data_IF_042416397361
#
_entry.id   IF_042416397361
#
_cell.length_a   1.000
_cell.length_b   1.000
_cell.length_c   1.000
_cell.angle_alpha   90.00
_cell.angle_beta   90.00
_cell.angle_gamma   90.00
#
_symmetry.space_group_name_H-M   'P 1'
#
loop_
_entity.id
_entity.type
_entity.pdbx_description
1 polymer ?
#
# COMPACT_ATOMS: atom_id res chain seq x y z
N UNK A 1 9.36 1.45 0.38
CA UNK A 1 8.19 0.09 -0.43
C UNK A 1 6.56 0.14 -0.02
N UNK A 2 5.51 1.07 -0.45
CA UNK A 2 4.97 0.51 -0.13
C UNK A 2 3.78 -0.31 -0.64
N UNK A 3 3.48 -1.28 -0.12
CA UNK A 3 2.31 -2.49 -0.50
C UNK A 3 0.83 -1.84 0.09
N UNK A 4 0.09 -1.94 -0.71
CA UNK A 4 -1.53 -1.19 -0.51
C UNK A 4 -2.26 -2.85 -1.03
N UNK A 5 -3.15 -3.33 -0.29
CA UNK A 5 -4.08 -4.64 -0.49
C UNK A 5 -5.47 -3.50 -0.87
N UNK A 6 -6.06 -4.57 -1.52
CA UNK A 6 -7.42 -4.11 -1.51
C UNK A 6 -8.17 -5.25 -2.07
N UNK A 7 -9.74 -4.98 -1.75
CA UNK A 7 -10.65 -6.47 -2.15
C UNK A 7 -11.48 -5.21 -3.21
N UNK A 8 -12.51 -6.04 -3.79
CA UNK A 8 -13.66 -5.70 -4.24
C UNK A 8 -15.05 -5.28 -2.97
N UNK A 9 -16.35 -4.90 -3.39
CA UNK A 9 -17.39 -4.41 -2.56
C UNK A 9 -18.24 -5.45 -1.83
N UNK A 10 -17.33 -6.52 -2.44
CA UNK A 10 -18.69 -7.77 -1.95
C UNK A 10 -18.17 -8.29 -0.19
N UNK A 11 -19.10 -8.55 0.44
CA UNK A 11 -18.62 -9.07 1.96
C UNK A 11 -18.82 -7.40 2.61
N UNK A 12 -18.37 -7.82 3.92
CA UNK A 12 -18.40 -6.94 5.47
C UNK A 12 -17.28 -6.25 4.98
N UNK A 13 -17.76 -4.74 5.04
CA UNK A 13 -16.36 -3.74 5.17
C UNK A 13 -15.02 -4.12 5.92
N UNK A 14 -15.30 -4.31 7.18
CA UNK A 14 -14.34 -4.38 8.20
C UNK A 14 -13.87 -5.55 7.81
N UNK A 15 -14.27 -7.08 7.25
CA UNK A 15 -13.79 -8.02 7.06
C UNK A 15 -13.01 -7.60 5.58
N UNK A 16 -13.19 -7.02 4.99
CA UNK A 16 -12.38 -6.46 3.93
C UNK A 16 -10.76 -5.98 4.09
N UNK A 17 -11.54 -4.68 4.90
CA UNK A 17 -10.45 -4.27 5.53
C UNK A 17 -9.21 -4.97 6.45
N UNK A 18 -9.69 -6.00 6.77
CA UNK A 18 -8.95 -7.00 7.78
C UNK A 18 -7.71 -7.77 6.19
N UNK A 19 -8.97 -7.88 5.97
CA UNK A 19 -8.27 -9.28 5.02
C UNK A 19 -7.44 -9.19 3.90
N UNK A 20 -7.73 -7.52 3.67
CA UNK A 20 -6.88 -6.46 2.43
C UNK A 20 -5.30 -6.42 3.58
N UNK A 21 -5.65 -6.14 4.47
CA UNK A 21 -4.01 -5.70 5.69
C UNK A 21 -3.44 -6.53 6.01
N UNK A 22 -4.18 -8.07 6.20
CA UNK A 22 -3.37 -9.51 6.09
C UNK A 22 -2.64 -9.68 5.32
N UNK A 23 -3.19 -9.51 3.57
CA UNK A 23 -2.61 -10.07 2.69
C UNK A 23 -1.23 -9.20 2.34
N UNK A 24 -1.44 -7.33 2.56
CA UNK A 24 -0.76 -6.83 2.35
C UNK A 24 0.70 -7.32 3.52
N UNK A 25 0.23 -7.14 4.69
CA UNK A 25 1.73 -7.58 5.57
C UNK A 25 2.01 -8.91 5.17
N UNK A 26 1.95 -10.07 4.77
CA UNK A 26 2.07 -11.37 4.62
C UNK A 26 3.24 -11.01 3.49
N UNK A 27 2.85 -10.19 2.26
CA UNK A 27 4.19 -10.06 1.55
C UNK A 27 4.98 -9.30 1.95
N UNK A 28 4.80 -8.15 2.62
CA UNK A 28 5.75 -7.24 2.89
C UNK A 28 6.61 -8.55 4.31
N UNK A 29 6.33 -9.02 4.90
CA UNK A 29 6.92 -10.72 5.62
C UNK A 29 7.74 -11.45 4.88
N UNK A 30 7.27 -11.50 3.54
CA UNK A 30 7.82 -12.35 2.45
C UNK A 30 9.07 -11.48 1.77
N UNK A 31 8.53 -10.92 1.80
CA UNK A 31 10.17 -9.73 1.16
C UNK A 31 11.05 -9.60 1.75
N UNK A 32 10.84 -9.20 3.13
CA UNK A 32 11.68 -8.95 4.53
C UNK A 32 12.84 -10.39 4.27
N UNK A 33 12.11 -11.23 4.56
CA UNK A 33 12.86 -12.64 4.68
C UNK A 33 13.68 -13.58 3.79
N UNK A 34 13.16 -12.80 1.88
CA UNK A 34 13.50 -13.66 0.81
C UNK A 34 14.51 -12.39 0.25
N UNK A 35 13.84 -11.11 0.43
CA UNK A 35 14.38 -10.18 -0.57
C UNK A 35 15.42 -9.18 -0.17
N UNK A 36 16.02 -9.71 1.22
CA UNK A 36 17.01 -8.92 1.89
C UNK A 36 16.61 -7.70 2.13
N UNK A 37 15.46 -6.78 2.24
CA UNK A 37 15.03 -5.41 2.53
C UNK A 37 15.02 -5.41 3.61
N UNK A 38 15.46 -3.86 4.54
CA UNK A 38 15.33 -3.89 6.00
C UNK A 38 13.89 -3.98 6.17
N UNK A 39 13.61 -3.97 7.36
CA UNK A 39 11.71 -3.81 7.72
C UNK A 39 11.62 -2.36 7.82
N UNK A 40 12.59 -1.62 8.31
CA UNK A 40 11.91 -0.17 8.21
C UNK A 40 12.07 0.63 6.73
N UNK A 41 12.54 0.10 5.74
CA UNK A 41 12.01 0.16 4.06
C UNK A 41 10.77 0.08 3.50
N UNK A 42 10.18 -1.07 4.38
CA UNK A 42 8.76 -1.58 3.67
C UNK A 42 7.72 -0.66 4.51
N UNK A 43 6.41 -0.20 3.74
CA UNK A 43 5.58 -0.43 4.70
C UNK A 43 4.23 -1.05 4.12
N UNK A 44 3.39 -1.55 4.80
CA UNK A 44 1.59 -2.45 4.33
C UNK A 44 0.53 -2.12 4.88
N UNK A 45 -0.30 -1.69 3.77
CA UNK A 45 -1.30 -0.84 4.32
C UNK A 45 -2.83 -1.91 3.30
N UNK A 46 -3.99 -2.39 4.52
CA UNK A 46 -5.21 -2.76 4.01
C UNK A 46 -5.67 -1.91 3.60
N UNK A 47 -6.87 -1.91 2.32
CA UNK A 47 -7.66 -0.06 2.30
C UNK A 47 -9.12 -0.65 1.77
N UNK A 48 -9.61 -2.75 1.96
CA UNK A 48 -10.35 -2.95 1.79
C UNK A 48 -11.19 -2.88 0.50
N UNK A 49 -12.43 -2.46 0.09
CA UNK A 49 -12.93 -1.85 -0.82
C UNK A 49 -12.60 -0.10 -0.99
N UNK A 50 -12.07 0.50 -0.65
CA UNK A 50 -12.35 1.89 0.32
C UNK A 50 -11.93 2.65 -0.87
N UNK A 51 -10.72 2.51 -1.62
CA UNK A 51 -9.85 2.45 -3.11
C UNK A 51 -10.27 1.81 -4.07
N UNK A 52 -11.59 1.80 -4.70
CA UNK A 52 -11.71 1.18 -6.34
C UNK A 52 -10.64 2.02 -7.00
N UNK A 53 -10.45 0.98 -8.68
CA UNK A 53 -9.84 1.50 -9.56
C UNK A 53 -10.93 1.38 -10.53
N UNK A 54 -11.88 1.10 -10.12
CA UNK A 54 -13.27 0.82 -11.29
C UNK A 54 -14.25 0.45 -10.43
N UNK A 55 -15.50 0.78 -10.96
CA UNK A 55 -16.91 1.03 -10.59
C UNK A 55 -16.98 -0.57 -10.84
N UNK A 56 -17.96 -1.21 -9.47
CA UNK A 56 -17.80 -2.89 -10.12
C UNK A 56 -19.47 -3.34 -10.68
N UNK A 57 -19.54 -3.13 -11.99
CA UNK A 57 -20.81 -3.38 -13.09
C UNK A 57 -20.67 -4.49 -13.26
N UNK A 58 -19.48 -5.48 -13.41
CA UNK A 58 -19.40 -6.91 -13.84
C UNK A 58 -18.31 -7.51 -12.77
N UNK A 59 -18.48 -9.11 -12.72
CA UNK A 59 -17.56 -9.87 -12.39
C UNK A 59 -15.55 -9.65 -12.53
N UNK A 60 -15.69 -8.85 -13.83
CA UNK A 60 -14.25 -8.94 -14.61
C UNK A 60 -13.89 -7.25 -13.59
N UNK A 61 -14.84 -6.32 -13.52
CA UNK A 61 -14.57 -5.02 -13.12
C UNK A 61 -14.13 -5.24 -11.81
N UNK A 62 -14.96 -6.22 -10.76
CA UNK A 62 -14.50 -6.56 -9.13
C UNK A 62 -13.37 -6.99 -9.30
N UNK A 63 -12.97 -8.17 -9.98
CA UNK A 63 -11.56 -8.80 -10.09
C UNK A 63 -10.25 -7.70 -10.73
N UNK A 64 -10.87 -6.63 -10.94
CA UNK A 64 -9.61 -5.91 -10.90
C UNK A 64 -9.53 -4.75 -9.86
N UNK A 65 -10.38 -4.69 -9.08
CA UNK A 65 -10.54 -4.25 -7.53
C UNK A 65 -9.42 -5.28 -6.53
N UNK A 66 -9.78 -6.44 -6.82
CA UNK A 66 -8.90 -7.49 -6.23
C UNK A 66 -7.44 -7.46 -6.21
N UNK A 67 -6.65 -6.74 -5.98
CA UNK A 67 -5.60 -6.29 -5.95
C UNK A 67 -4.65 -6.20 -4.97
N UNK A 68 -3.03 -6.12 -5.50
CA UNK A 68 -2.32 -5.22 -4.39
C UNK A 68 -1.28 -4.62 -5.47
N UNK A 69 -1.55 -3.54 -5.03
CA UNK A 69 -0.25 -2.16 -5.85
C UNK A 69 0.73 -2.24 -4.72
N UNK A 70 2.36 -1.61 -5.57
CA UNK A 70 3.70 -1.64 -5.11
C UNK A 70 3.88 -0.20 -5.48
N UNK A 71 4.43 0.73 -4.52
CA UNK A 71 4.80 1.85 -4.94
C UNK A 71 6.38 1.95 -4.15
N UNK A 72 7.07 2.37 -5.58
CA UNK A 72 8.20 2.96 -5.07
C UNK A 72 8.71 3.91 -4.69
N UNK A 73 8.87 4.19 -3.26
CA UNK A 73 9.25 5.35 -2.35
C UNK A 73 10.26 6.16 -2.23
N UNK A 74 11.24 6.86 -3.09
CA UNK A 74 12.64 7.42 -2.69
C UNK A 74 12.17 8.38 -1.33
N UNK A 75 13.02 7.93 -0.59
CA UNK A 75 13.57 8.71 0.60
C UNK A 75 13.70 10.23 0.59
N UNK A 76 13.27 11.24 1.32
CA UNK A 76 13.43 12.71 0.92
C UNK A 76 14.51 12.85 1.22
N UNK A 77 15.78 12.57 0.27
CA UNK A 77 16.93 12.99 0.10
C UNK A 77 16.82 14.63 0.19
N UNK A 78 17.50 15.55 1.69
CA UNK A 78 17.27 17.06 1.02
C UNK A 78 16.08 17.92 1.02
N UNK A 79 15.69 17.70 2.39
CA UNK A 79 15.00 19.00 2.74
C UNK A 79 15.81 19.72 4.06
N UNK A 80 16.79 20.27 3.51
CA UNK A 80 17.37 21.15 4.71
C UNK A 80 16.83 21.85 6.01
N UNK A 81 16.90 21.34 7.31
CA UNK A 81 16.48 22.17 8.29
C UNK A 81 16.27 23.75 7.90
N UNK A 82 14.98 24.15 8.08
CA UNK A 82 14.95 25.39 7.63
C UNK A 82 15.71 26.24 9.11
N UNK A 83 17.16 26.67 8.66
CA UNK A 83 18.38 27.23 9.43
C UNK A 83 18.53 28.72 8.73
N UNK A 84 18.71 29.96 9.31
CA UNK A 84 18.77 30.72 8.32
C UNK A 84 20.05 31.28 7.43
N UNK A 85 19.68 31.68 6.33
CA UNK A 85 20.99 32.14 5.51
C UNK A 85 20.53 33.00 4.40
N UNK A 86 20.33 34.70 4.79
CA UNK A 86 19.87 35.29 3.50
C UNK A 86 21.73 35.49 3.02
N UNK A 87 21.23 35.75 1.78
CA UNK A 87 22.15 35.69 1.40
C UNK A 87 21.95 36.85 -0.15
N UNK A 88 23.20 38.18 -0.23
CA UNK A 88 22.72 39.05 -0.52
C UNK A 88 22.65 39.21 -2.35
#
# INVERSE_FOLDING_TARGET
>A
LNIAGHTDTSGDPDVNERLSQDRAAEIHRYIERRGKLKPNRIESFGYGSSRPLKDELTDADAQVNRRVEFRLVKPDSDKPASGGGEWK
#
